data_IF_189815839831
#
_entry.id   IF_189815839831
#
_cell.length_a   1.000
_cell.length_b   1.000
_cell.length_c   1.000
_cell.angle_alpha   90.00
_cell.angle_beta   90.00
_cell.angle_gamma   90.00
#
_symmetry.space_group_name_H-M   'P 1'
#
loop_
_entity.id
_entity.type
_entity.pdbx_description
1 polymer ?
#
# COMPACT_ATOMS: atom_id res chain seq x y z
N UNK A 1 31.54 -82.72 31.02
CA UNK A 1 30.13 -82.51 31.93
C UNK A 1 30.41 -81.61 32.96
N UNK A 2 29.27 -80.55 32.89
CA UNK A 2 27.79 -80.53 33.15
C UNK A 2 27.26 -79.57 33.04
N UNK A 3 26.82 -79.09 31.87
CA UNK A 3 25.26 -78.94 31.94
C UNK A 3 24.48 -77.78 33.19
N UNK A 4 24.22 -76.53 32.57
CA UNK A 4 22.88 -76.42 33.25
C UNK A 4 22.61 -74.88 32.21
N UNK A 5 21.65 -74.60 31.42
CA UNK A 5 20.66 -73.65 30.63
C UNK A 5 20.02 -73.33 31.50
N UNK A 6 19.81 -71.91 31.79
CA UNK A 6 18.59 -71.27 32.22
C UNK A 6 18.28 -69.38 31.67
N UNK A 7 16.93 -69.24 31.07
CA UNK A 7 16.39 -68.62 29.73
C UNK A 7 15.91 -66.59 30.98
N UNK A 8 15.96 -66.71 29.79
CA UNK A 8 15.24 -65.41 29.54
C UNK A 8 14.90 -63.94 30.43
N UNK A 9 15.74 -62.97 29.38
CA UNK A 9 15.09 -61.50 29.53
C UNK A 9 14.60 -60.55 30.63
N UNK A 10 15.38 -59.23 30.15
CA UNK A 10 14.39 -58.16 30.02
C UNK A 10 15.92 -57.42 29.49
N UNK A 11 14.66 -55.99 28.72
CA UNK A 11 15.13 -54.59 27.88
C UNK A 11 15.30 -54.11 28.86
N UNK A 12 16.22 -52.91 28.72
CA UNK A 12 16.27 -51.59 29.33
C UNK A 12 17.31 -50.68 28.67
N UNK A 13 17.27 -50.04 27.67
CA UNK A 13 17.76 -48.98 26.78
C UNK A 13 17.87 -47.85 27.40
N UNK A 14 19.36 -47.35 27.75
CA UNK A 14 19.88 -46.17 28.09
C UNK A 14 20.61 -45.21 26.93
N UNK A 15 19.97 -44.83 26.08
CA UNK A 15 20.34 -43.36 25.35
C UNK A 15 20.38 -42.36 26.25
N UNK A 16 21.59 -42.04 26.25
CA UNK A 16 22.00 -40.72 27.04
C UNK A 16 21.46 -39.62 25.91
N UNK A 17 20.14 -38.99 26.55
CA UNK A 17 19.95 -37.32 25.46
C UNK A 17 20.27 -36.75 26.27
N UNK A 18 20.81 -35.57 26.19
CA UNK A 18 21.69 -34.46 26.34
C UNK A 18 20.15 -33.22 26.81
N UNK A 19 19.41 -33.05 28.06
CA UNK A 19 18.64 -32.23 27.37
C UNK A 19 19.26 -31.13 27.67
N UNK A 20 19.11 -29.99 26.41
CA UNK A 20 19.24 -28.91 26.14
C UNK A 20 18.03 -27.90 27.13
N UNK A 21 17.98 -27.11 27.74
CA UNK A 21 17.06 -26.09 28.31
C UNK A 21 16.58 -24.85 26.92
N UNK A 22 15.29 -25.00 26.75
CA UNK A 22 14.77 -24.45 25.78
C UNK A 22 14.86 -23.06 26.32
N UNK A 23 15.39 -21.99 26.59
CA UNK A 23 14.69 -20.74 27.48
C UNK A 23 14.13 -20.29 26.86
N UNK A 24 12.60 -20.32 26.55
CA UNK A 24 11.98 -19.61 26.14
C UNK A 24 11.95 -17.98 27.16
N UNK A 25 12.58 -17.13 26.24
CA UNK A 25 12.49 -15.56 26.58
C UNK A 25 11.00 -15.24 26.59
N UNK A 26 9.86 -15.17 27.32
CA UNK A 26 9.33 -14.82 27.35
C UNK A 26 9.17 -12.91 27.80
N UNK A 27 9.90 -12.44 26.37
CA UNK A 27 9.26 -11.35 26.82
C UNK A 27 8.50 -10.17 27.09
N UNK A 28 7.99 -10.10 28.31
CA UNK A 28 6.76 -9.25 28.53
C UNK A 28 7.48 -8.13 29.28
N UNK A 29 7.49 -7.21 28.21
CA UNK A 29 7.51 -5.64 29.16
C UNK A 29 6.44 -5.16 29.86
N UNK A 30 6.52 -4.60 30.93
CA UNK A 30 5.77 -4.75 31.93
C UNK A 30 5.44 -2.72 31.27
N UNK A 31 4.02 -2.95 31.36
CA UNK A 31 3.00 -1.56 30.80
C UNK A 31 3.68 -0.89 31.98
N UNK A 32 3.85 0.43 31.53
CA UNK A 32 3.49 1.40 33.27
C UNK A 32 2.69 1.61 33.69
N UNK A 33 2.74 2.26 34.90
CA UNK A 33 1.08 2.29 35.20
C UNK A 33 0.71 3.91 34.56
N UNK A 34 -0.87 3.69 34.56
CA UNK A 34 -1.05 4.84 33.75
C UNK A 34 -1.58 5.67 34.96
N UNK A 35 -0.64 6.60 35.05
CA UNK A 35 -1.06 7.78 35.88
C UNK A 35 -1.79 8.52 35.11
N UNK A 36 -3.58 9.06 35.32
CA UNK A 36 -4.11 10.36 34.51
C UNK A 36 -3.80 11.22 36.14
N UNK A 37 -2.67 12.59 35.23
CA UNK A 37 -3.49 13.58 35.90
C UNK A 37 -4.82 14.26 36.51
N UNK A 38 -4.80 14.90 37.97
CA UNK A 38 -6.61 15.48 37.17
C UNK A 38 -6.74 16.59 36.34
N UNK A 39 -5.69 17.40 36.42
CA UNK A 39 -5.67 18.86 35.69
C UNK A 39 -4.92 19.15 34.70
N UNK A 40 -5.08 19.33 33.46
CA UNK A 40 -4.61 19.54 32.56
C UNK A 40 -3.15 20.78 31.96
N UNK A 41 -3.39 21.64 33.47
CA UNK A 41 -3.07 23.39 32.84
C UNK A 41 -1.66 23.38 34.12
N UNK A 42 -1.01 22.52 34.55
CA UNK A 42 0.31 22.39 35.08
C UNK A 42 1.64 21.35 34.66
N UNK A 43 2.64 22.25 34.86
CA UNK A 43 3.76 21.80 34.62
C UNK A 43 4.25 20.44 35.51
N UNK A 44 4.50 19.16 34.53
CA UNK A 44 4.69 17.72 35.05
C UNK A 44 5.71 18.01 36.14
N UNK A 45 5.08 17.94 37.42
CA UNK A 45 5.95 17.31 39.06
C UNK A 45 6.17 15.66 39.12
N UNK A 46 7.47 15.35 38.18
CA UNK A 46 8.03 13.95 39.03
C UNK A 46 8.55 14.15 40.13
N UNK A 47 7.88 13.79 40.96
CA UNK A 47 8.57 13.65 42.35
C UNK A 47 9.28 12.40 42.82
N UNK A 48 10.70 12.53 42.02
CA UNK A 48 11.17 11.54 41.98
C UNK A 48 12.40 11.58 43.45
N UNK A 49 12.15 11.00 44.46
CA UNK A 49 13.35 11.62 45.61
C UNK A 49 12.93 12.72 46.23
N UNK A 50 13.05 12.79 48.42
CA UNK A 50 13.00 13.96 49.25
C UNK A 50 14.09 14.69 48.49
N UNK A 51 14.62 15.96 48.42
CA UNK A 51 15.72 16.44 48.65
C UNK A 51 16.34 17.66 47.15
N UNK A 52 15.29 16.92 45.94
CA UNK A 52 16.40 17.55 45.07
C UNK A 52 15.10 18.02 44.09
N UNK A 53 14.76 19.99 44.30
CA UNK A 53 13.80 20.04 43.12
C UNK A 53 14.91 20.56 41.62
N UNK A 54 14.66 19.81 40.48
CA UNK A 54 15.05 20.43 39.23
C UNK A 54 13.77 21.07 38.46
N UNK A 55 13.92 22.63 38.89
CA UNK A 55 13.42 23.39 37.84
C UNK A 55 13.66 23.00 36.01
N UNK A 56 13.16 22.58 35.61
CA UNK A 56 12.73 22.18 34.42
C UNK A 56 12.26 24.08 33.56
N UNK A 57 13.07 24.93 33.23
CA UNK A 57 12.72 26.05 32.25
C UNK A 57 12.37 25.65 31.18
N UNK A 58 11.02 26.52 30.52
CA UNK A 58 10.22 25.39 29.62
C UNK A 58 10.99 25.33 28.42
N UNK A 59 10.87 24.01 27.81
CA UNK A 59 10.93 23.61 26.24
C UNK A 59 10.29 25.35 25.77
N UNK A 60 10.12 26.00 25.36
CA UNK A 60 9.62 26.98 23.69
C UNK A 60 8.83 25.74 23.13
N UNK A 61 7.63 25.91 22.71
CA UNK A 61 6.77 25.03 21.78
C UNK A 61 7.66 25.42 20.44
N UNK A 62 8.70 24.29 20.43
CA UNK A 62 9.17 24.32 18.82
C UNK A 62 7.73 23.79 18.16
N UNK A 63 6.83 24.64 17.10
CA UNK A 63 6.17 24.13 16.61
C UNK A 63 7.21 22.92 15.95
N UNK A 64 6.48 21.71 15.78
CA UNK A 64 7.04 20.73 14.95
C UNK A 64 6.54 21.46 13.68
N UNK A 65 7.35 22.02 12.90
CA UNK A 65 6.99 21.37 11.63
C UNK A 65 7.21 20.34 11.24
N UNK A 66 5.99 19.66 10.99
CA UNK A 66 6.18 18.13 10.29
C UNK A 66 6.37 18.95 8.70
N UNK A 67 7.99 18.98 8.98
CA UNK A 67 8.92 18.88 7.93
C UNK A 67 7.52 18.39 6.68
N UNK A 68 7.31 18.56 5.79
CA UNK A 68 6.47 17.91 4.40
C UNK A 68 7.31 16.69 4.32
N UNK A 69 6.92 15.82 4.47
CA UNK A 69 8.57 14.62 3.72
C UNK A 69 7.97 14.70 2.44
N UNK A 70 9.08 14.88 1.73
CA UNK A 70 9.08 14.91 0.13
C UNK A 70 8.24 13.62 -0.30
N UNK A 71 7.46 14.16 -0.43
CA UNK A 71 6.54 12.76 -1.45
C UNK A 71 7.93 12.07 -2.47
N UNK A 72 8.13 10.67 -2.70
CA UNK A 72 8.87 9.98 -3.53
C UNK A 72 9.37 10.57 -4.62
N UNK A 73 9.91 10.96 -5.28
CA UNK A 73 9.59 11.16 -6.78
C UNK A 73 9.38 10.09 -7.41
N UNK A 74 8.54 10.23 -7.92
CA UNK A 74 8.01 9.29 -8.83
C UNK A 74 8.97 9.37 -10.34
N UNK A 75 9.82 8.56 -10.29
CA UNK A 75 10.63 8.54 -11.57
C UNK A 75 9.84 8.87 -12.65
N UNK A 76 9.93 10.00 -13.25
CA UNK A 76 9.01 10.58 -14.22
C UNK A 76 10.13 9.78 -15.32
N UNK A 77 10.02 9.15 -15.94
CA UNK A 77 10.37 8.82 -17.74
C UNK A 77 9.85 10.49 -18.48
N UNK A 78 10.82 11.03 -19.26
CA UNK A 78 10.24 12.22 -19.91
C UNK A 78 8.96 11.46 -21.10
N UNK A 79 8.18 11.71 -20.69
CA UNK A 79 7.20 11.52 -22.22
C UNK A 79 7.81 12.23 -23.42
N UNK A 80 7.35 12.37 -24.57
CA UNK A 80 7.21 12.46 -25.58
C UNK A 80 6.39 13.81 -25.71
N UNK A 81 6.62 15.09 -25.73
CA UNK A 81 5.83 16.19 -25.63
C UNK A 81 4.80 16.20 -26.74
N UNK A 82 4.58 15.13 -27.63
CA UNK A 82 3.68 14.93 -28.71
C UNK A 82 2.08 14.64 -27.74
N UNK A 83 2.13 13.53 -26.61
CA UNK A 83 1.46 13.03 -25.79
C UNK A 83 0.98 13.82 -24.86
N UNK A 84 1.97 14.89 -24.06
CA UNK A 84 1.40 15.98 -23.72
C UNK A 84 -0.08 16.44 -24.04
N UNK A 85 -1.10 16.94 -22.81
CA UNK A 85 -2.43 17.73 -23.16
C UNK A 85 -2.02 18.81 -23.76
N UNK A 86 -2.87 19.08 -25.21
CA UNK A 86 -3.12 19.81 -26.11
C UNK A 86 -5.04 20.23 -26.66
N UNK A 87 -4.33 21.46 -26.99
CA UNK A 87 -5.80 21.90 -28.06
C UNK A 87 -5.25 21.83 -29.08
N UNK A 88 -6.70 21.06 -29.58
CA UNK A 88 -5.96 21.01 -31.22
C UNK A 88 -7.55 21.03 -32.05
N UNK A 89 -7.38 21.52 -32.83
CA UNK A 89 -8.36 21.33 -33.76
C UNK A 89 -9.33 20.46 -33.90
N UNK A 90 -10.95 20.61 -34.16
CA UNK A 90 -11.52 19.67 -34.24
C UNK A 90 -12.22 19.64 -35.47
N UNK A 91 -12.60 18.57 -36.07
CA UNK A 91 -13.65 19.11 -37.83
C UNK A 91 -14.64 17.41 -37.91
N UNK A 92 -14.34 16.85 -36.58
CA UNK A 92 -15.57 15.63 -36.25
C UNK A 92 -17.54 16.55 -36.08
N UNK A 93 -17.68 15.46 -35.74
CA UNK A 93 -19.23 15.49 -36.05
C UNK A 93 -20.15 15.85 -34.58
N UNK A 94 -19.39 15.17 -33.38
CA UNK A 94 -19.53 14.93 -32.27
C UNK A 94 -19.77 16.42 -31.76
N UNK A 95 -20.30 16.37 -30.63
CA UNK A 95 -21.27 17.75 -29.79
C UNK A 95 -19.60 17.41 -28.77
N UNK A 96 -19.76 18.76 -28.02
CA UNK A 96 -18.90 19.17 -27.13
C UNK A 96 -18.88 18.05 -25.41
N UNK A 97 -18.17 17.88 -24.87
CA UNK A 97 -18.57 17.23 -23.57
C UNK A 97 -18.05 15.36 -24.28
N UNK A 98 -18.21 15.13 -25.89
CA UNK A 98 -17.51 13.88 -26.15
C UNK A 98 -16.34 13.11 -26.20
N UNK A 99 -16.41 11.82 -25.68
CA UNK A 99 -15.00 11.53 -25.48
C UNK A 99 -14.43 10.78 -26.70
N UNK A 100 -13.57 11.01 -27.76
CA UNK A 100 -13.23 10.30 -28.40
C UNK A 100 -11.80 9.37 -28.19
N UNK A 101 -11.93 7.90 -28.16
CA UNK A 101 -10.63 7.07 -27.88
C UNK A 101 -10.09 6.92 -29.30
N UNK A 102 -8.92 7.41 -29.72
CA UNK A 102 -8.20 6.75 -31.20
C UNK A 102 -6.99 5.86 -30.69
N UNK A 103 -7.37 4.69 -30.64
CA UNK A 103 -6.18 3.61 -29.92
C UNK A 103 -5.25 3.12 -31.38
N UNK A 104 -5.32 3.36 -32.63
CA UNK A 104 -4.29 3.39 -33.37
C UNK A 104 -3.07 4.56 -33.14
N UNK A 105 -3.38 5.86 -32.78
CA UNK A 105 -2.75 6.69 -32.90
C UNK A 105 -2.68 6.75 -31.25
N UNK A 106 -3.11 6.06 -30.40
CA UNK A 106 -2.98 5.78 -28.72
C UNK A 106 -3.21 7.77 -28.17
N UNK A 107 -4.29 8.30 -28.53
CA UNK A 107 -4.90 9.36 -28.03
C UNK A 107 -6.30 9.52 -27.97
N UNK A 108 -6.68 10.19 -26.78
CA UNK A 108 -7.93 10.05 -25.94
C UNK A 108 -8.34 11.91 -26.86
N UNK A 109 -9.53 12.54 -26.89
CA UNK A 109 -10.04 13.79 -27.09
C UNK A 109 -11.24 13.59 -26.49
N UNK A 110 -11.22 15.32 -25.49
CA UNK A 110 -12.47 15.91 -25.09
C UNK A 110 -12.39 16.96 -26.04
N UNK A 111 -14.10 16.51 -26.92
CA UNK A 111 -14.28 17.53 -27.95
C UNK A 111 -14.64 18.76 -26.57
N UNK A 112 -14.85 19.87 -27.41
CA UNK A 112 -14.77 21.01 -27.23
C UNK A 112 -15.16 21.85 -27.82
N UNK A 113 -16.17 23.23 -27.58
CA UNK A 113 -16.48 23.98 -28.06
C UNK A 113 -15.69 24.98 -29.19
N UNK A 114 -16.59 25.44 -30.59
CA UNK A 114 -15.56 26.08 -31.16
C UNK A 114 -14.40 25.34 -31.90
N UNK A 115 -15.00 24.24 -32.62
CA UNK A 115 -14.18 23.33 -33.42
C UNK A 115 -12.92 22.79 -32.54
N UNK A 116 -12.69 22.81 -31.47
CA UNK A 116 -11.62 21.95 -30.91
C UNK A 116 -11.96 21.36 -29.52
N UNK A 117 -10.52 20.48 -29.90
CA UNK A 117 -10.45 19.13 -28.78
C UNK A 117 -9.37 19.54 -27.84
N UNK A 118 -9.40 18.65 -26.57
CA UNK A 118 -8.18 18.43 -25.59
C UNK A 118 -7.26 17.19 -25.92
N UNK A 119 -6.56 17.12 -26.84
CA UNK A 119 -6.13 15.42 -27.01
C UNK A 119 -5.22 15.30 -25.92
N UNK A 120 -4.96 14.16 -24.93
CA UNK A 120 -4.72 13.12 -24.32
C UNK A 120 -3.85 12.49 -24.74
N UNK A 121 -2.43 11.86 -24.65
CA UNK A 121 -2.07 10.32 -24.81
C UNK A 121 -2.26 9.41 -23.74
N UNK A 122 -2.69 7.80 -23.83
CA UNK A 122 -3.22 7.08 -23.81
C UNK A 122 -2.46 5.82 -23.40
N UNK A 123 -2.31 5.12 -22.70
CA UNK A 123 -2.03 4.16 -22.45
C UNK A 123 -3.12 3.13 -23.29
N UNK A 124 -2.97 2.16 -24.25
CA UNK A 124 -3.76 1.25 -24.85
C UNK A 124 -3.18 -0.46 -24.51
N UNK A 125 -4.32 -1.29 -23.62
CA UNK A 125 -3.99 -2.59 -23.61
C UNK A 125 -3.47 -3.90 -24.18
N UNK A 126 -2.37 -4.77 -24.22
CA UNK A 126 -2.27 -4.99 -25.22
C UNK A 126 -3.22 -6.02 -26.79
N UNK A 127 -2.56 -6.09 -27.99
CA UNK A 127 -3.48 -7.04 -28.63
C UNK A 127 -3.96 -7.87 -28.28
N UNK A 128 -5.25 -7.79 -29.12
CA UNK A 128 -5.96 -9.12 -28.67
C UNK A 128 -6.97 -8.69 -27.28
N UNK A 129 -7.20 -7.28 -26.82
CA UNK A 129 -7.71 -7.17 -25.90
C UNK A 129 -8.42 -5.51 -25.85
N UNK A 130 -8.73 -5.42 -27.55
CA UNK A 130 -9.16 -4.23 -27.89
C UNK A 130 -10.56 -4.56 -27.85
N UNK A 131 -11.44 -3.38 -27.84
CA UNK A 131 -12.76 -3.21 -28.11
C UNK A 131 -13.31 -1.49 -28.63
N UNK A 132 -14.33 -1.80 -29.01
CA UNK A 132 -14.72 -0.74 -30.15
C UNK A 132 -16.17 -0.50 -29.99
N UNK A 133 -16.74 0.43 -29.97
CA UNK A 133 -17.91 1.11 -30.06
C UNK A 133 -18.31 2.51 -28.89
N UNK A 134 -19.65 2.37 -28.94
CA UNK A 134 -20.14 3.44 -27.71
C UNK A 134 -20.11 3.18 -26.42
N UNK A 135 -20.06 3.79 -25.45
CA UNK A 135 -20.63 3.71 -24.29
C UNK A 135 -20.43 5.27 -23.53
N UNK A 136 -21.60 5.47 -22.53
CA UNK A 136 -21.62 6.48 -21.58
C UNK A 136 -20.94 6.17 -19.72
N UNK A 137 -19.91 7.11 -19.65
CA UNK A 137 -19.05 6.91 -18.24
C UNK A 137 -19.93 6.83 -17.18
N UNK A 138 -20.08 5.63 -16.92
CA UNK A 138 -21.55 5.73 -15.47
C UNK A 138 -20.63 6.02 -14.38
N UNK A 139 -19.60 5.58 -14.30
CA UNK A 139 -19.04 6.03 -12.60
C UNK A 139 -17.64 6.76 -12.64
N UNK A 140 -17.09 7.44 -11.91
CA UNK A 140 -15.88 8.04 -11.78
C UNK A 140 -15.30 8.02 -10.62
N UNK A 141 -14.73 7.71 -9.98
CA UNK A 141 -14.09 7.26 -8.68
C UNK A 141 -12.11 8.04 -8.60
N UNK A 142 -11.92 8.67 -7.14
CA UNK A 142 -10.38 9.42 -6.91
C UNK A 142 -10.36 7.88 -5.90
N UNK A 143 -9.02 7.35 -6.31
CA UNK A 143 -8.37 6.03 -5.52
C UNK A 143 -8.90 4.74 -5.42
N UNK A 144 -9.41 4.82 -6.80
CA UNK A 144 -10.56 3.61 -6.55
C UNK A 144 -9.87 2.08 -6.42
N UNK A 145 -10.78 0.75 -5.91
CA UNK A 145 -10.09 -0.14 -5.02
C UNK A 145 -10.34 -1.01 -6.75
N UNK A 146 -9.33 -1.61 -6.78
CA UNK A 146 -9.44 -2.44 -7.98
C UNK A 146 -9.18 -3.79 -8.22
N UNK A 147 -10.16 -4.54 -7.98
CA UNK A 147 -10.96 -6.41 -8.34
C UNK A 147 -10.26 -6.62 -9.48
N UNK A 148 -9.46 -7.50 -9.87
CA UNK A 148 -9.33 -8.47 -11.22
C UNK A 148 -10.44 -9.16 -11.42
N UNK A 149 -10.49 -9.36 -13.15
CA UNK A 149 -11.57 -9.93 -13.14
C UNK A 149 -11.44 -11.66 -13.51
N UNK A 150 -12.33 -12.52 -13.37
CA UNK A 150 -12.15 -13.76 -12.31
C UNK A 150 -10.82 -14.10 -13.84
N UNK A 151 -11.14 -14.37 -14.62
CA UNK A 151 -10.34 -14.99 -16.02
C UNK A 151 -9.06 -14.65 -15.82
N UNK A 152 -8.72 -13.46 -15.29
CA UNK A 152 -7.01 -12.76 -14.90
C UNK A 152 -6.75 -13.90 -13.87
N UNK A 153 -7.82 -14.26 -12.54
CA UNK A 153 -7.28 -14.57 -11.49
C UNK A 153 -7.21 -16.12 -11.72
N UNK A 154 -7.75 -16.85 -12.95
CA UNK A 154 -7.59 -18.41 -13.48
C UNK A 154 -6.44 -18.22 -13.90
N UNK A 155 -6.05 -17.51 -15.11
CA UNK A 155 -4.17 -17.44 -15.33
C UNK A 155 -3.22 -16.89 -14.29
N UNK A 156 -3.54 -16.25 -13.59
CA UNK A 156 -2.48 -15.76 -12.23
C UNK A 156 -3.12 -15.72 -10.79
N UNK A 157 -3.32 -16.94 -10.46
CA UNK A 157 -3.31 -17.36 -8.79
C UNK A 157 -3.03 -16.68 -8.02
N UNK A 158 -1.74 -16.01 -8.24
CA UNK A 158 -1.20 -15.22 -6.99
C UNK A 158 -1.92 -13.76 -7.08
N UNK A 159 -2.16 -13.40 -7.93
CA UNK A 159 -3.08 -12.23 -7.93
C UNK A 159 -3.96 -11.79 -6.77
N UNK A 160 -3.62 -10.88 -5.91
CA UNK A 160 -5.11 -10.71 -4.95
C UNK A 160 -6.45 -10.49 -5.23
N UNK A 161 -7.00 -10.80 -4.46
CA UNK A 161 -8.76 -11.21 -4.53
C UNK A 161 -9.08 -9.31 -5.06
N UNK A 162 -8.69 -8.45 -3.58
CA UNK A 162 -8.68 -6.63 -4.48
C UNK A 162 -7.34 -6.03 -3.69
N UNK A 163 -7.17 -4.99 -4.68
CA UNK A 163 -6.15 -3.88 -4.13
C UNK A 163 -7.12 -2.02 -3.86
N UNK A 164 -6.77 -2.23 -2.56
CA UNK A 164 -7.22 -0.59 -2.38
C UNK A 164 -6.43 0.65 -2.91
N UNK A 165 -7.07 1.65 -3.02
CA UNK A 165 -6.65 2.69 -4.13
C UNK A 165 -4.99 2.78 -3.54
N UNK A 166 -4.03 3.30 -3.91
CA UNK A 166 -2.83 3.74 -3.71
C UNK A 166 -1.85 3.87 -4.70
N UNK A 167 -0.58 3.96 -4.62
CA UNK A 167 0.41 3.96 -5.51
C UNK A 167 1.14 2.98 -5.78
N UNK A 168 0.33 1.88 -5.30
CA UNK A 168 0.77 0.67 -6.17
C UNK A 168 -0.56 -0.30 -6.99
N UNK A 169 -1.80 0.59 -7.07
CA UNK A 169 -2.85 0.11 -7.60
C UNK A 169 -2.75 0.23 -8.95
N UNK A 170 -2.76 -0.95 -10.39
CA UNK A 170 -3.03 -0.81 -11.33
C UNK A 170 -3.38 0.56 -12.07
N UNK A 171 -4.89 0.56 -11.18
CA UNK A 171 -6.06 1.73 -11.76
C UNK A 171 -5.35 3.20 -11.59
N UNK A 172 -4.03 3.68 -10.61
CA UNK A 172 -3.78 4.51 -10.39
C UNK A 172 -4.40 5.56 -9.71
N UNK A 173 -4.56 6.73 -9.85
CA UNK A 173 -5.25 7.89 -8.61
C UNK A 173 -6.93 8.00 -9.16
N UNK A 174 -7.04 7.80 -10.91
CA UNK A 174 -8.34 8.09 -11.52
C UNK A 174 -8.90 7.41 -12.15
N UNK A 175 -9.81 6.81 -12.18
CA UNK A 175 -10.96 5.59 -13.07
C UNK A 175 -12.67 6.54 -12.71
#
# INVERSE_FOLDING_TARGET
MSRTAFAAALAAICLIAASFPEASADFTVPRPPAVLSPDLTEAWVVQIMPGRRAVFSDPTPRTAMIGKLPAPKAKTRPLDPRFLPQVVRYTGKESAGTIIIDTNHRFLYLVLDGGKARRYGVGVGRPGFEWAGSHTVTAKAEWPTWTPPDEMRERQPYLPVSMKGGPNNPLGARA
#
